data_IF_589256575766
#
_entry.id   IF_589256575766
#
_cell.length_a   1.000
_cell.length_b   1.000
_cell.length_c   1.000
_cell.angle_alpha   90.00
_cell.angle_beta   90.00
_cell.angle_gamma   90.00
#
_symmetry.space_group_name_H-M   'P 1'
#
loop_
_entity.id
_entity.type
_entity.pdbx_description
1 polymer ?
#
# COMPACT_ATOMS: atom_id res chain seq x y z
N UNK A 1 -0.04 -14.17 -23.84
CA UNK A 1 -0.03 -14.87 -22.96
C UNK A 1 -0.63 -14.82 -21.83
N UNK A 2 -1.98 -16.15 -21.58
CA UNK A 2 -2.78 -15.97 -20.87
C UNK A 2 -1.75 -16.82 -19.24
N UNK A 3 -1.55 -15.67 -18.60
CA UNK A 3 -1.01 -16.29 -17.34
C UNK A 3 -2.67 -16.34 -16.11
N UNK A 4 -3.03 -17.61 -16.26
CA UNK A 4 -4.04 -17.63 -15.11
C UNK A 4 -3.17 -17.96 -13.58
N UNK A 5 -2.78 -16.96 -13.09
CA UNK A 5 -2.56 -16.69 -11.90
C UNK A 5 -3.61 -17.13 -11.08
N UNK A 6 -4.23 -18.21 -11.13
CA UNK A 6 -5.36 -18.89 -9.74
C UNK A 6 -4.52 -18.66 -8.71
N UNK A 7 -5.25 -18.46 -7.72
CA UNK A 7 -5.37 -17.94 -6.35
C UNK A 7 -4.66 -18.83 -5.64
N UNK A 8 -3.17 -19.09 -5.41
CA UNK A 8 -2.09 -19.57 -4.56
C UNK A 8 -2.51 -18.91 -3.41
N UNK A 9 -3.16 -20.23 -2.62
CA UNK A 9 -3.91 -19.72 -1.04
C UNK A 9 -2.29 -19.13 -0.22
N UNK A 10 -2.23 -17.86 -0.19
CA UNK A 10 -0.99 -17.25 0.52
C UNK A 10 -0.96 -17.67 1.91
N UNK A 11 -0.05 -18.13 2.57
CA UNK A 11 0.65 -18.68 3.95
C UNK A 11 -0.50 -17.81 5.06
N UNK A 12 -1.05 -18.35 5.59
CA UNK A 12 -1.91 -17.53 6.65
C UNK A 12 -0.85 -16.96 7.19
N UNK A 13 -0.42 -15.98 7.94
CA UNK A 13 0.10 -14.96 8.47
C UNK A 13 -0.88 -13.44 8.95
N UNK A 14 -0.08 -12.94 9.66
CA UNK A 14 -0.26 -11.94 10.38
C UNK A 14 -0.02 -10.71 9.55
N UNK A 15 0.16 -10.61 8.78
CA UNK A 15 0.71 -9.81 7.15
C UNK A 15 -0.97 -9.87 6.34
N UNK A 16 -0.82 -11.25 6.09
CA UNK A 16 -2.03 -11.62 5.15
C UNK A 16 -3.65 -11.76 5.93
N UNK A 17 -3.86 -11.42 7.37
CA UNK A 17 -4.77 -11.41 8.05
C UNK A 17 -5.18 -9.67 8.13
N UNK A 18 -5.98 -9.69 7.46
CA UNK A 18 -6.71 -8.03 7.42
C UNK A 18 -7.00 -7.31 9.17
N UNK A 19 -6.56 -6.46 9.14
CA UNK A 19 -6.78 -5.96 10.80
C UNK A 19 -6.99 -4.19 10.60
N UNK A 20 -7.69 -3.81 11.54
CA UNK A 20 -8.10 -2.63 11.15
C UNK A 20 -7.25 -2.01 13.05
N UNK A 21 -7.48 -0.35 13.00
CA UNK A 21 -6.51 0.41 13.90
C UNK A 21 -7.88 1.19 14.64
N UNK A 22 -8.82 0.38 15.04
CA UNK A 22 -9.88 1.15 15.43
C UNK A 22 -9.34 1.93 17.18
N UNK A 23 -8.35 1.52 17.77
CA UNK A 23 -7.80 2.07 18.80
C UNK A 23 -6.73 3.86 18.95
N UNK A 24 -6.07 3.22 17.49
CA UNK A 24 -5.80 4.43 17.00
C UNK A 24 -6.36 5.69 16.71
N UNK A 25 -6.44 7.00 17.64
CA UNK A 25 -7.14 8.24 17.36
C UNK A 25 -6.74 8.63 16.05
N UNK A 26 -7.99 9.14 15.22
CA UNK A 26 -8.06 9.71 14.14
C UNK A 26 -7.53 9.09 12.32
N UNK A 27 -7.12 7.53 12.93
CA UNK A 27 -7.22 6.39 12.20
C UNK A 27 -8.14 6.10 11.15
N UNK A 28 -9.79 6.29 12.04
CA UNK A 28 -10.65 5.63 11.04
C UNK A 28 -11.56 6.68 10.15
N UNK A 29 -11.36 8.14 10.89
CA UNK A 29 -11.74 9.36 10.45
C UNK A 29 -11.00 9.67 9.02
N UNK A 30 -9.89 9.02 8.89
CA UNK A 30 -8.70 9.27 7.74
C UNK A 30 -9.14 8.66 6.62
N UNK A 31 -9.36 7.44 7.16
CA UNK A 31 -9.82 6.28 6.16
C UNK A 31 -11.14 6.26 5.68
N UNK A 32 -12.45 6.89 6.11
CA UNK A 32 -13.58 7.19 5.74
C UNK A 32 -13.46 8.70 4.74
N UNK A 33 -12.37 9.39 5.01
CA UNK A 33 -12.06 10.71 3.94
C UNK A 33 -11.44 10.38 2.83
N UNK A 34 -10.50 9.37 3.03
CA UNK A 34 -9.97 8.50 1.60
C UNK A 34 -11.28 8.00 1.12
N UNK A 35 -11.93 7.21 1.54
CA UNK A 35 -13.52 6.93 0.87
C UNK A 35 -14.25 7.81 0.28
N UNK A 36 -14.85 8.54 0.79
CA UNK A 36 -15.52 9.54 0.13
C UNK A 36 -14.65 10.41 -1.10
N UNK A 37 -13.03 10.86 -0.73
CA UNK A 37 -12.69 11.17 -1.83
C UNK A 37 -12.35 10.41 -3.11
N UNK A 38 -12.90 9.02 -2.67
CA UNK A 38 -12.56 7.78 -4.14
C UNK A 38 -13.98 8.09 -4.70
N UNK A 39 -14.93 7.60 -4.11
CA UNK A 39 -16.03 7.93 -4.63
C UNK A 39 -16.91 9.38 -5.60
N UNK A 40 -16.34 10.08 -5.02
CA UNK A 40 -16.53 11.46 -5.77
C UNK A 40 -15.24 11.66 -6.71
N UNK A 41 -14.19 10.81 -7.04
CA UNK A 41 -12.97 11.54 -7.64
C UNK A 41 -12.91 11.06 -9.41
N UNK A 42 -12.37 12.21 -10.07
CA UNK A 42 -12.41 11.51 -11.34
C UNK A 42 -10.61 11.56 -11.82
N UNK A 43 -10.30 11.27 -10.72
CA UNK A 43 -8.61 11.05 -10.45
C UNK A 43 -8.14 9.62 -11.19
N UNK A 44 -7.35 9.22 -11.70
CA UNK A 44 -6.49 7.91 -12.33
C UNK A 44 -5.83 6.91 -11.63
N UNK A 45 -5.42 8.16 -10.97
CA UNK A 45 -4.15 7.31 -10.06
C UNK A 45 -4.22 8.12 -8.34
N UNK A 46 -3.88 6.29 -7.54
CA UNK A 46 -4.09 6.36 -6.23
C UNK A 46 -2.96 5.49 -5.80
N UNK A 47 -2.63 6.62 -4.98
CA UNK A 47 -0.90 6.36 -4.01
C UNK A 47 -1.80 5.51 -2.29
N UNK A 48 -1.72 4.54 -2.06
CA UNK A 48 -2.06 3.97 -0.62
C UNK A 48 -0.69 3.48 -0.18
N UNK A 49 -0.47 3.43 1.08
CA UNK A 49 0.52 3.16 1.92
C UNK A 49 0.54 3.70 2.96
N UNK A 50 1.85 3.71 3.99
CA UNK A 50 1.61 4.34 5.41
C UNK A 50 2.21 5.76 5.70
N UNK A 51 3.10 6.07 5.88
CA UNK A 51 3.67 7.44 6.26
C UNK A 51 4.93 7.79 5.87
N UNK A 52 4.90 7.13 4.63
CA UNK A 52 6.07 7.34 3.44
C UNK A 52 4.68 7.72 2.23
N UNK A 53 3.81 7.74 1.87
CA UNK A 53 2.97 7.68 1.53
C UNK A 53 2.10 8.96 1.79
N UNK A 54 1.63 9.50 2.82
CA UNK A 54 1.14 10.17 3.69
C UNK A 54 1.81 11.23 3.76
N UNK A 55 3.37 10.87 4.10
CA UNK A 55 4.02 12.33 4.01
C UNK A 55 4.31 12.78 2.23
N UNK A 56 4.27 12.57 1.87
CA UNK A 56 4.84 13.15 0.20
C UNK A 56 4.12 14.45 0.22
N UNK A 57 2.28 14.46 0.66
CA UNK A 57 1.45 15.58 0.65
C UNK A 57 2.32 16.63 1.30
N UNK A 58 3.45 16.41 2.67
CA UNK A 58 3.91 17.66 3.29
C UNK A 58 4.59 18.42 2.77
N UNK A 59 5.27 17.90 1.53
CA UNK A 59 6.18 18.40 0.40
C UNK A 59 5.19 19.22 -0.57
N UNK A 60 5.29 20.76 -0.05
CA UNK A 60 3.99 21.25 -0.75
C UNK A 60 4.19 21.46 -2.15
N UNK A 61 5.47 21.64 -1.94
CA UNK A 61 5.51 22.36 -3.59
C UNK A 61 5.80 21.47 -4.35
N UNK A 62 6.23 20.09 -4.44
CA UNK A 62 6.22 18.54 -4.60
C UNK A 62 5.28 18.24 -5.15
N UNK A 63 4.07 17.95 -4.22
CA UNK A 63 3.08 17.30 -4.49
C UNK A 63 2.48 18.41 -5.01
N UNK A 64 2.06 19.95 -5.31
CA UNK A 64 1.67 20.55 -5.77
C UNK A 64 1.92 20.01 -7.89
N UNK A 65 2.95 20.23 -7.68
CA UNK A 65 3.73 20.46 -9.07
C UNK A 65 3.53 18.84 -9.75
N UNK A 66 3.98 18.06 -9.09
CA UNK A 66 4.16 16.64 -9.70
C UNK A 66 2.92 15.72 -9.74
N UNK A 67 2.22 15.98 -8.45
CA UNK A 67 1.22 14.89 -7.95
C UNK A 67 -0.22 15.44 -8.18
N UNK A 68 -0.42 16.71 -7.50
CA UNK A 68 -1.55 17.30 -7.59
C UNK A 68 -2.26 17.84 -8.76
N UNK A 69 -1.46 18.73 -9.45
CA UNK A 69 -1.66 18.97 -10.85
C UNK A 69 -1.92 17.67 -11.76
N UNK A 70 -1.85 16.70 -11.33
CA UNK A 70 -1.72 15.27 -12.22
C UNK A 70 -3.28 14.50 -11.86
N UNK A 71 -3.68 15.23 -10.71
CA UNK A 71 -4.90 14.58 -9.82
C UNK A 71 -4.73 13.23 -9.42
N UNK A 72 -3.48 12.98 -8.57
CA UNK A 72 -3.13 11.92 -7.73
C UNK A 72 -3.85 12.28 -6.42
N UNK A 73 -4.49 11.04 -5.81
CA UNK A 73 -5.28 11.38 -4.74
C UNK A 73 -4.47 10.13 -3.72
N UNK A 74 -4.09 11.00 -2.50
CA UNK A 74 -3.42 10.68 -1.16
C UNK A 74 -4.01 9.41 -0.66
N UNK A 75 -3.83 8.48 -0.34
CA UNK A 75 -4.47 7.28 0.83
C UNK A 75 -3.60 6.78 1.57
N UNK A 76 -2.36 7.34 1.76
CA UNK A 76 -1.42 7.11 3.14
C UNK A 76 -2.17 7.16 4.38
N UNK A 77 -1.63 6.12 5.93
CA UNK A 77 -1.78 6.64 6.51
C UNK A 77 -0.55 6.11 7.50
N UNK A 78 -0.01 7.14 8.37
CA UNK A 78 0.71 7.27 9.10
C UNK A 78 0.90 6.15 10.22
N UNK A 79 1.95 4.97 10.49
CA UNK A 79 2.10 4.08 10.55
C UNK A 79 1.23 2.63 10.89
N UNK A 80 0.86 3.02 9.64
CA UNK A 80 0.37 1.50 9.11
C UNK A 80 1.13 0.48 8.88
N UNK A 81 0.89 -1.01 8.96
CA UNK A 81 1.04 -2.47 8.66
C UNK A 81 0.77 -2.75 7.17
N UNK A 82 1.24 -3.41 7.15
CA UNK A 82 0.80 -4.83 5.50
C UNK A 82 -0.48 -4.84 6.08
N UNK A 83 -0.71 -5.90 6.97
CA UNK A 83 -2.16 -5.92 7.25
C UNK A 83 -3.16 -4.63 7.67
N UNK A 84 -2.79 -3.48 7.75
CA UNK A 84 -3.72 -2.44 8.13
C UNK A 84 -3.98 -2.21 6.78
N UNK A 85 -2.95 -1.69 5.82
CA UNK A 85 -3.14 -1.53 4.75
C UNK A 85 -4.16 -2.62 3.95
N UNK A 86 -4.03 -3.63 3.64
CA UNK A 86 -5.20 -4.52 3.67
C UNK A 86 -6.19 -4.75 3.67
N UNK A 87 -6.31 -4.45 5.55
CA UNK A 87 -7.87 -4.32 5.81
C UNK A 87 -8.34 -3.27 4.99
N UNK A 88 -7.77 -1.76 4.60
CA UNK A 88 -8.49 -0.47 4.25
C UNK A 88 -8.27 -0.93 2.95
N UNK A 89 -7.93 -1.65 1.85
CA UNK A 89 -7.85 -2.06 0.82
C UNK A 89 -9.46 -2.80 0.71
N UNK A 90 -9.48 -4.03 1.17
CA UNK A 90 -11.01 -4.64 1.25
C UNK A 90 -12.08 -3.51 1.75
N UNK A 91 -12.06 -2.50 2.07
CA UNK A 91 -13.42 -1.93 2.65
C UNK A 91 -13.52 -0.71 1.33
N UNK A 92 -11.97 -0.03 1.00
CA UNK A 92 -12.10 1.19 -0.31
C UNK A 92 -13.04 0.11 -1.25
N UNK A 93 -13.72 0.91 -2.60
CA UNK A 93 -13.54 0.91 -3.58
C UNK A 93 -13.26 1.45 -4.66
N UNK A 94 -12.82 1.39 -5.37
CA UNK A 94 -11.71 2.07 -6.41
C UNK A 94 -12.70 2.01 -7.81
N UNK A 95 -13.07 3.19 -8.11
CA UNK A 95 -14.05 3.76 -9.18
C UNK A 95 -13.20 3.02 -10.42
N UNK A 96 -14.28 2.72 -11.62
CA UNK A 96 -13.34 2.79 -12.40
C UNK A 96 -12.50 3.72 -13.52
N UNK A 97 -12.98 5.00 -12.93
CA UNK A 97 -11.77 6.32 -13.22
C UNK A 97 -10.06 6.12 -12.83
N UNK A 98 -10.40 4.87 -11.70
CA UNK A 98 -8.72 4.62 -11.33
C UNK A 98 -7.86 3.57 -12.48
N UNK A 99 -7.20 4.12 -12.91
CA UNK A 99 -6.43 3.22 -13.58
C UNK A 99 -5.28 2.75 -13.13
N UNK A 100 -4.35 3.23 -11.44
CA UNK A 100 -3.05 3.06 -11.23
C UNK A 100 -3.32 2.98 -9.89
N UNK A 101 -3.32 2.11 -9.40
CA UNK A 101 -2.96 2.33 -7.92
C UNK A 101 -1.21 2.30 -7.13
N UNK A 102 -0.39 2.78 -7.04
CA UNK A 102 0.72 2.97 -6.66
C UNK A 102 0.78 2.67 -5.02
N UNK A 103 1.23 1.43 -4.62
CA UNK A 103 1.56 0.68 -3.38
C UNK A 103 2.91 0.75 -2.81
N UNK A 104 2.97 1.86 -1.39
CA UNK A 104 3.89 1.25 -0.78
C UNK A 104 3.46 1.32 0.59
N UNK A 105 4.45 -0.45 1.34
CA UNK A 105 3.81 -0.46 2.52
C UNK A 105 5.19 -1.46 3.30
N UNK A 106 5.22 -1.73 4.88
CA UNK A 106 5.85 -3.04 4.57
C UNK A 106 7.03 -2.76 6.23
N UNK A 107 7.33 -1.46 5.70
CA UNK A 107 8.44 -0.49 6.51
C UNK A 107 8.16 -0.70 7.90
N UNK A 108 6.75 -0.59 8.73
CA UNK A 108 6.48 -0.82 9.83
C UNK A 108 6.44 -2.23 9.86
N UNK A 109 6.59 -3.27 9.46
CA UNK A 109 6.61 -4.66 9.65
C UNK A 109 7.63 -5.04 9.88
N UNK A 110 9.00 -4.69 9.80
CA UNK A 110 10.31 -4.87 10.11
C UNK A 110 11.26 -5.53 11.48
N UNK A 111 10.14 -4.97 12.36
CA UNK A 111 10.85 -5.63 13.66
C UNK A 111 9.66 -6.67 14.33
N UNK A 112 9.20 -6.95 13.75
CA UNK A 112 7.85 -7.76 14.02
C UNK A 112 6.87 -9.03 13.39
N UNK A 113 7.52 -8.58 11.79
CA UNK A 113 7.18 -10.22 10.68
C UNK A 113 8.62 -10.41 9.88
N UNK A 114 8.24 -11.39 9.50
CA UNK A 114 9.46 -11.75 8.55
C UNK A 114 9.12 -11.28 6.93
N UNK A 115 10.53 -11.22 6.31
CA UNK A 115 10.89 -10.42 5.05
C UNK A 115 9.51 -11.39 4.45
N UNK A 116 9.70 -12.66 4.09
CA UNK A 116 8.99 -13.31 3.14
C UNK A 116 7.13 -13.22 3.82
N UNK A 117 6.77 -12.66 5.20
CA UNK A 117 5.67 -12.73 5.40
C UNK A 117 5.17 -11.28 4.76
N UNK A 118 6.10 -10.62 5.15
CA UNK A 118 5.60 -9.25 4.43
C UNK A 118 5.12 -8.83 2.59
N UNK A 119 6.15 -9.45 2.51
CA UNK A 119 6.29 -9.89 0.64
C UNK A 119 4.80 -10.28 0.65
N UNK A 120 4.15 -11.29 0.79
CA UNK A 120 3.40 -12.44 0.97
C UNK A 120 1.89 -11.16 1.62
N UNK A 121 2.11 -10.24 1.83
CA UNK A 121 1.00 -9.47 2.55
C UNK A 121 0.54 -8.54 1.72
N UNK A 122 2.01 -7.97 1.35
CA UNK A 122 2.22 -6.91 -0.23
C UNK A 122 1.84 -7.55 -1.30
N UNK A 123 1.67 -8.60 -1.84
CA UNK A 123 1.08 -9.49 -2.89
C UNK A 123 -0.23 -9.83 -2.39
N UNK A 124 -0.58 -9.97 -0.93
CA UNK A 124 -2.38 -9.94 -1.11
C UNK A 124 -3.09 -9.11 -1.56
N UNK A 125 -2.31 -7.72 -0.67
CA UNK A 125 -3.07 -6.20 -1.11
C UNK A 125 -3.23 -6.03 -2.78
N UNK A 126 -1.93 -6.22 -3.28
CA UNK A 126 -2.39 -5.86 -5.01
C UNK A 126 -2.96 -7.08 -5.59
N UNK A 127 -3.14 -8.30 -5.57
CA UNK A 127 -4.14 -9.22 -6.28
C UNK A 127 -5.78 -8.62 -5.52
N UNK A 128 -5.77 -8.20 -4.25
CA UNK A 128 -7.19 -7.82 -3.75
C UNK A 128 -7.93 -6.58 -4.60
N UNK A 129 -6.45 -5.70 -5.13
CA UNK A 129 -6.48 -4.68 -5.94
C UNK A 129 -7.02 -4.55 -7.34
N UNK A 130 -6.72 -5.66 -8.26
CA UNK A 130 -6.54 -6.31 -9.34
C UNK A 130 -8.10 -7.05 -9.47
N UNK A 131 -8.12 -7.37 -8.83
CA UNK A 131 -9.38 -8.44 -8.71
C UNK A 131 -10.89 -7.17 -8.40
N UNK A 132 -10.73 -6.19 -7.80
CA UNK A 132 -11.87 -4.94 -7.73
C UNK A 132 -12.23 -4.76 -9.07
N UNK A 133 -11.19 -3.94 -10.22
CA UNK A 133 -11.41 -3.55 -11.14
C UNK A 133 -10.30 -4.29 -12.71
N UNK A 134 -10.47 -4.66 -13.31
CA UNK A 134 -10.12 -5.32 -14.70
C UNK A 134 -9.07 -4.32 -15.27
N UNK A 135 -9.47 -3.19 -15.29
CA UNK A 135 -8.58 -2.29 -15.88
C UNK A 135 -7.62 -1.34 -15.12
N UNK A 136 -7.19 -2.11 -13.85
CA UNK A 136 -6.62 -1.27 -12.94
C UNK A 136 -5.09 -2.13 -12.92
N UNK A 137 -4.49 -1.61 -12.86
CA UNK A 137 -2.64 -1.55 -12.73
C UNK A 137 -2.07 -1.27 -11.28
N UNK A 138 -1.87 -2.22 -10.42
CA UNK A 138 -0.60 -1.89 -9.45
C UNK A 138 0.74 -1.83 -9.41
N UNK A 139 1.25 -0.37 -9.03
CA UNK A 139 2.50 -0.41 -8.82
C UNK A 139 3.30 -0.50 -7.61
N UNK A 140 4.25 -1.67 -7.04
CA UNK A 140 4.39 -1.51 -6.00
C UNK A 140 5.85 -1.17 -5.84
N UNK A 141 5.54 -0.48 -4.88
CA UNK A 141 7.11 0.77 -4.79
C UNK A 141 7.97 -0.31 -3.94
N UNK A 142 9.15 -0.41 -3.99
CA UNK A 142 10.01 -0.85 -2.32
C UNK A 142 10.34 0.06 -1.24
N UNK A 143 10.49 -0.82 -0.25
CA UNK A 143 10.72 0.29 1.09
C UNK A 143 12.32 0.76 1.08
N UNK A 144 11.77 1.88 1.20
CA UNK A 144 12.85 3.16 1.24
C UNK A 144 14.31 2.62 2.39
N UNK A 145 15.42 2.51 2.00
CA UNK A 145 16.26 2.13 2.99
C UNK A 145 16.52 2.96 4.29
N UNK A 146 16.26 2.21 5.62
CA UNK A 146 16.29 2.53 6.82
C UNK A 146 17.27 1.87 7.82
N UNK A 147 17.88 3.74 8.43
CA UNK A 147 19.05 2.83 9.75
C UNK A 147 20.55 2.63 8.43
N UNK A 148 21.48 2.36 9.70
CA UNK A 148 23.09 1.94 9.09
C UNK A 148 22.92 0.85 7.95
N UNK A 149 23.96 0.64 7.62
CA UNK A 149 23.89 -0.61 6.53
C UNK A 149 24.24 -1.73 6.82
N UNK A 150 24.50 -1.72 8.54
CA UNK A 150 24.95 -3.24 9.33
C UNK A 150 23.69 -3.55 10.20
N UNK A 151 22.64 -3.01 9.78
CA UNK A 151 21.41 -2.97 10.16
C UNK A 151 20.68 -4.35 10.14
N UNK A 152 19.55 -5.21 10.79
CA UNK A 152 19.14 -6.43 10.35
C UNK A 152 18.03 -5.61 9.86
N UNK A 153 17.14 -4.54 9.64
CA UNK A 153 16.14 -4.09 9.23
C UNK A 153 16.82 -3.88 7.52
N UNK A 154 17.87 -3.56 7.44
CA UNK A 154 18.49 -3.04 6.22
C UNK A 154 18.44 -4.32 5.60
N UNK A 155 18.83 -5.06 5.58
CA UNK A 155 19.29 -6.60 5.06
C UNK A 155 17.78 -7.10 5.43
N UNK A 156 16.87 -7.18 5.78
CA UNK A 156 15.42 -7.19 5.64
C UNK A 156 14.77 -6.49 4.25
N UNK A 157 15.16 -5.30 4.78
CA UNK A 157 14.60 -4.44 3.44
C UNK A 157 14.69 -5.13 1.90
N UNK A 158 16.09 -5.56 1.60
CA UNK A 158 17.12 -5.55 0.38
C UNK A 158 15.90 -7.03 0.06
N UNK A 159 16.18 -7.63 0.84
CA UNK A 159 15.00 -9.46 0.64
C UNK A 159 13.95 -8.88 0.45
N UNK A 160 13.00 -8.05 1.16
CA UNK A 160 11.53 -7.70 0.60
C UNK A 160 11.72 -7.02 -0.73
N UNK A 161 12.44 -6.14 -0.91
CA UNK A 161 12.58 -5.55 -2.58
C UNK A 161 13.19 -6.54 -3.59
N UNK A 162 14.40 -7.50 -2.94
CA UNK A 162 14.17 -8.26 -4.70
C UNK A 162 13.23 -9.27 -4.88
N UNK A 163 12.41 -9.77 -3.54
CA UNK A 163 10.94 -10.43 -4.07
C UNK A 163 10.01 -10.08 -4.75
N UNK A 164 10.18 -8.39 -4.38
CA UNK A 164 9.10 -7.77 -5.34
C UNK A 164 9.20 -7.48 -6.31
N UNK A 165 10.85 -7.36 -6.89
CA UNK A 165 11.16 -7.02 -8.16
C UNK A 165 10.55 -8.70 -9.22
N UNK A 166 10.46 -9.60 -8.55
CA UNK A 166 10.07 -11.00 -9.58
C UNK A 166 9.00 -10.92 -10.04
#
# INVERSE_FOLDING_TARGET
MNTNYKCNHFYESRTTTPKNRLNKFGWLETHERHKKCLDVTNSKVVLIGDSIIKNLSYFKDIWHNYFGVKGFINCGIGGDQVQNVLWRVKDLRFPKTIKHVILNCGTNNLSKDTPIEIVNGILAIGMHILEQNEGISVLVSGNLPRESVSSNKRGSIEYVNHYLEK
#
